data_IF_477290526512
#
_entry.id   IF_477290526512
#
_cell.length_a   1.000
_cell.length_b   1.000
_cell.length_c   1.000
_cell.angle_alpha   90.00
_cell.angle_beta   90.00
_cell.angle_gamma   90.00
#
_symmetry.space_group_name_H-M   'P 1'
#
loop_
_entity.id
_entity.type
_entity.pdbx_description
1 polymer ?
#
# COMPACT_ATOMS: atom_id res chain seq x y z
N UNK A 1 6.06 10.95 -7.64
CA UNK A 1 6.33 11.04 -8.21
C UNK A 1 6.37 12.71 -9.75
N UNK A 2 6.81 13.53 -10.50
CA UNK A 2 6.34 14.46 -10.81
C UNK A 2 5.26 14.23 -12.06
N UNK A 3 4.75 12.85 -12.02
CA UNK A 3 3.70 12.23 -13.24
C UNK A 3 3.84 10.47 -12.84
N UNK A 4 2.48 10.11 -13.48
CA UNK A 4 2.79 8.34 -13.35
C UNK A 4 2.77 8.03 -12.06
N UNK A 5 2.44 6.93 -12.20
CA UNK A 5 1.89 5.67 -11.31
C UNK A 5 3.54 4.85 -10.84
N UNK A 6 4.23 5.19 -10.17
CA UNK A 6 5.26 4.84 -9.56
C UNK A 6 5.51 3.50 -9.45
N UNK A 7 6.80 3.26 -9.52
CA UNK A 7 7.52 1.52 -9.62
C UNK A 7 8.07 1.49 -8.66
N UNK A 8 8.24 0.18 -7.84
CA UNK A 8 9.19 0.28 -6.52
C UNK A 8 9.53 -1.40 -6.82
N UNK A 9 10.89 -1.67 -7.27
CA UNK A 9 11.69 -3.27 -7.00
C UNK A 9 11.97 -3.26 -5.90
N UNK A 10 10.89 -4.51 -5.56
CA UNK A 10 11.95 -5.34 -3.62
C UNK A 10 12.25 -6.31 -4.25
N UNK A 11 13.99 -6.60 -4.01
CA UNK A 11 14.22 -7.51 -4.12
C UNK A 11 13.89 -8.73 -2.77
N UNK A 12 13.36 -9.90 -2.79
CA UNK A 12 13.17 -10.92 -1.64
C UNK A 12 14.07 -12.55 -1.54
N UNK A 13 14.70 -12.54 -0.35
CA UNK A 13 15.73 -13.47 -0.50
C UNK A 13 15.35 -14.66 -1.34
N UNK A 14 14.21 -15.16 -1.50
CA UNK A 14 13.35 -16.48 -1.65
C UNK A 14 12.49 -16.63 -2.40
N UNK A 15 11.58 -17.20 -3.28
CA UNK A 15 10.17 -17.20 -2.98
C UNK A 15 9.43 -17.96 -2.52
N UNK A 16 8.30 -17.25 -2.09
CA UNK A 16 7.47 -17.94 -0.19
C UNK A 16 6.49 -16.43 -0.23
N UNK A 17 5.82 -16.28 0.49
CA UNK A 17 4.74 -16.07 1.14
C UNK A 17 5.18 -14.47 1.59
N UNK A 18 4.61 -13.34 1.64
CA UNK A 18 5.52 -12.29 2.28
C UNK A 18 4.09 -10.97 1.93
N UNK A 19 4.48 -10.02 3.04
CA UNK A 19 3.33 -9.12 3.68
C UNK A 19 3.81 -8.11 3.12
N UNK A 20 3.03 -7.05 2.46
CA UNK A 20 3.63 -5.66 1.85
C UNK A 20 2.94 -4.58 2.92
N UNK A 21 2.83 -3.97 3.22
CA UNK A 21 2.52 -2.26 3.11
C UNK A 21 3.14 -1.50 2.48
N UNK A 22 2.30 -0.79 1.55
CA UNK A 22 2.81 0.60 0.76
C UNK A 22 2.17 1.56 1.97
N UNK A 23 3.19 2.80 2.36
CA UNK A 23 3.27 3.91 2.82
C UNK A 23 3.42 4.83 1.92
N UNK A 24 2.56 5.66 1.90
CA UNK A 24 3.10 7.26 0.95
C UNK A 24 2.88 8.34 1.87
N UNK A 25 4.27 8.38 2.86
CA UNK A 25 4.75 9.92 3.55
C UNK A 25 4.30 11.15 2.46
N UNK A 26 3.64 12.05 3.09
CA UNK A 26 3.49 12.81 2.66
C UNK A 26 4.06 14.40 2.98
N UNK A 27 4.31 14.14 4.21
CA UNK A 27 5.32 15.21 5.18
C UNK A 27 6.22 15.21 5.59
N UNK A 28 6.63 13.98 4.99
CA UNK A 28 8.13 14.24 5.31
C UNK A 28 8.35 13.28 6.83
N UNK A 29 7.51 12.87 7.57
CA UNK A 29 8.10 12.85 8.46
C UNK A 29 8.23 10.75 9.26
N UNK A 30 9.22 10.31 9.44
CA UNK A 30 9.11 9.45 10.29
C UNK A 30 8.37 8.92 10.93
N UNK A 31 6.80 9.05 10.91
CA UNK A 31 5.97 8.52 11.36
C UNK A 31 4.85 8.79 10.88
N UNK A 32 4.06 7.15 10.37
CA UNK A 32 2.54 7.52 10.03
C UNK A 32 1.65 8.26 10.57
N UNK A 33 1.20 9.38 9.80
CA UNK A 33 -0.43 9.58 10.25
C UNK A 33 -1.50 9.89 9.14
N UNK A 34 -2.41 9.07 9.56
CA UNK A 34 -3.73 9.09 9.21
C UNK A 34 -4.35 9.94 8.24
N UNK A 35 -4.50 10.99 8.75
CA UNK A 35 -4.65 12.24 8.27
C UNK A 35 -3.90 12.97 6.77
N UNK A 36 -2.96 12.77 6.91
CA UNK A 36 -1.61 13.27 5.56
C UNK A 36 -1.37 12.50 5.18
N UNK A 37 -0.63 11.31 5.47
CA UNK A 37 -0.32 9.87 4.83
C UNK A 37 -1.43 9.15 3.35
N UNK A 38 -0.82 8.19 3.15
CA UNK A 38 -1.59 7.21 2.20
C UNK A 38 -1.23 5.95 2.66
N UNK A 39 -1.97 4.82 2.61
CA UNK A 39 -1.25 3.66 2.99
C UNK A 39 -2.06 2.57 1.70
N UNK A 40 -1.62 1.50 1.63
CA UNK A 40 -2.18 0.40 0.67
C UNK A 40 -1.92 -0.91 0.94
N UNK A 41 -2.54 -2.12 0.83
CA UNK A 41 -2.18 -3.11 1.07
C UNK A 41 -2.26 -4.02 -0.68
N UNK A 42 -1.34 -5.61 -0.56
CA UNK A 42 -1.83 -6.11 -1.87
C UNK A 42 -3.25 -6.43 -2.39
N UNK A 43 -4.02 -6.57 -1.41
CA UNK A 43 -5.37 -7.04 -1.49
C UNK A 43 -6.31 -5.92 -2.04
N UNK A 44 -6.11 -4.70 -2.38
CA UNK A 44 -6.91 -3.55 -2.67
C UNK A 44 -7.82 -3.54 -2.02
N UNK A 45 -8.64 -4.22 -1.08
CA UNK A 45 -9.48 -3.79 0.10
C UNK A 45 -9.36 -2.50 0.57
N UNK A 46 -10.86 -1.73 0.70
CA UNK A 46 -11.26 -0.49 1.20
C UNK A 46 -10.59 -0.40 2.75
N UNK A 47 -9.61 0.28 3.15
CA UNK A 47 -9.35 0.55 4.70
C UNK A 47 -10.76 1.04 5.52
N UNK A 48 -11.08 0.26 6.51
CA UNK A 48 -11.38 0.48 7.20
C UNK A 48 -11.26 1.06 8.79
N UNK A 49 -11.51 1.79 9.78
CA UNK A 49 -11.86 2.40 10.79
C UNK A 49 -10.95 0.84 11.81
N UNK A 50 -10.98 -0.19 11.50
CA UNK A 50 -9.99 -1.38 12.15
C UNK A 50 -8.79 -1.56 12.07
N UNK A 51 -8.14 -2.44 12.83
CA UNK A 51 -6.60 -2.49 12.29
C UNK A 51 -6.94 -3.78 10.91
N UNK A 52 -5.96 -3.32 9.74
CA UNK A 52 -6.11 -4.29 8.92
C UNK A 52 -5.37 -5.60 9.36
N UNK A 53 -6.07 -6.44 8.74
CA UNK A 53 -5.88 -7.92 9.06
C UNK A 53 -4.32 -8.58 8.08
N UNK A 54 -3.76 -9.79 8.50
CA UNK A 54 -2.22 -9.12 7.64
C UNK A 54 -2.75 -10.12 6.28
N UNK A 55 -3.65 -11.22 6.43
CA UNK A 55 -3.96 -11.30 4.66
C UNK A 55 -4.47 -10.15 4.09
N UNK A 56 -5.01 -9.41 4.29
CA UNK A 56 -4.98 -8.41 3.20
C UNK A 56 -3.62 -7.47 2.66
N UNK A 57 -2.44 -8.41 3.58
CA UNK A 57 -0.80 -7.73 2.80
C UNK A 57 -0.38 -8.91 1.86
N UNK A 58 -1.06 -9.74 1.54
CA UNK A 58 0.23 -10.79 1.15
C UNK A 58 0.07 -10.90 0.00
N UNK A 59 1.56 -11.56 -0.61
CA UNK A 59 2.03 -11.19 -1.82
C UNK A 59 2.71 -13.10 -1.58
N UNK A 60 2.27 -13.95 -2.95
CA UNK A 60 2.64 -14.91 -3.02
C UNK A 60 3.92 -14.45 -4.38
N UNK A 61 5.34 -14.58 -4.20
CA UNK A 61 6.82 -14.40 -4.60
C UNK A 61 6.91 -15.62 -5.23
N UNK A 62 7.13 -15.40 -6.20
CA UNK A 62 7.75 -17.00 -7.81
C UNK A 62 8.95 -16.95 -7.33
N UNK A 63 9.91 -17.37 -8.47
CA UNK A 63 11.15 -17.70 -8.94
C UNK A 63 11.79 -16.45 -9.93
N UNK A 64 10.47 -15.85 -10.22
CA UNK A 64 10.83 -14.63 -11.52
C UNK A 64 10.50 -13.38 -10.36
N UNK A 65 10.11 -12.23 -11.49
CA UNK A 65 9.51 -11.35 -10.65
C UNK A 65 8.13 -11.09 -11.00
N UNK A 66 7.77 -10.90 -9.58
CA UNK A 66 6.34 -10.63 -9.16
C UNK A 66 5.82 -9.42 -9.51
N UNK A 67 4.65 -8.55 -10.19
CA UNK A 67 4.20 -7.35 -9.99
C UNK A 67 3.23 -7.90 -9.23
N UNK A 68 2.71 -6.38 -8.44
CA UNK A 68 1.87 -6.48 -7.40
C UNK A 68 1.11 -4.98 -7.83
N UNK A 69 -0.22 -4.53 -8.31
CA UNK A 69 -0.55 -3.69 -7.94
C UNK A 69 -1.02 -2.92 -6.59
N UNK A 70 -0.74 -2.07 -6.08
CA UNK A 70 -1.11 -1.45 -4.81
C UNK A 70 -1.88 -0.12 -5.38
N UNK A 71 -2.96 0.23 -4.69
CA UNK A 71 -4.01 1.28 -4.82
C UNK A 71 -3.68 1.99 -3.36
N UNK A 72 -2.82 3.22 -3.06
CA UNK A 72 -3.24 3.70 -1.91
C UNK A 72 -4.28 4.99 -1.83
N UNK A 73 -4.63 4.16 -0.35
CA UNK A 73 -6.01 5.12 -0.06
C UNK A 73 -5.85 6.54 0.79
N UNK A 74 -6.46 7.46 1.07
CA UNK A 74 -6.03 7.96 1.88
C UNK A 74 -7.67 8.61 2.58
N UNK A 75 -6.92 9.04 3.71
CA UNK A 75 -8.53 9.63 4.79
C UNK A 75 -9.45 10.83 3.96
N UNK A 76 -10.41 10.98 3.73
CA UNK A 76 -11.22 11.69 2.84
C UNK A 76 -12.62 12.11 3.66
N UNK A 77 -12.57 12.33 4.22
CA UNK A 77 -13.86 13.66 5.26
C UNK A 77 -14.47 11.93 5.49
N UNK A 78 -15.54 12.36 5.16
CA UNK A 78 -16.58 11.32 6.13
C UNK A 78 -16.89 10.02 5.38
N UNK A 79 -16.27 10.02 4.37
CA UNK A 79 -16.31 8.65 3.38
C UNK A 79 -15.10 7.70 3.71
N UNK A 80 -14.15 8.12 4.52
CA UNK A 80 -13.07 7.03 4.87
C UNK A 80 -12.31 7.38 3.95
N UNK A 81 -11.42 6.42 4.02
CA UNK A 81 -10.14 5.71 3.75
C UNK A 81 -10.99 5.60 1.91
N UNK A 82 -10.16 6.18 0.93
CA UNK A 82 -10.31 6.06 -0.56
C UNK A 82 -9.58 6.38 -1.51
N UNK A 83 -9.50 5.67 -2.64
CA UNK A 83 -7.72 6.24 -3.55
C UNK A 83 -8.32 7.83 -4.05
N UNK A 84 -6.80 8.52 -4.47
CA UNK A 84 -7.18 9.39 -5.35
C UNK A 84 -7.97 9.14 -6.53
N UNK A 85 -9.27 9.64 -6.86
CA UNK A 85 -9.47 9.77 -8.48
C UNK A 85 -8.16 10.01 -9.54
N UNK A 86 -8.32 9.61 -10.53
CA UNK A 86 -7.27 9.63 -11.72
C UNK A 86 -7.82 11.19 -12.09
#
# INVERSE_FOLDING_TARGET
PPSGAPMLCIRVPRPGRYALLLTHNRDGKNKFSFWTDGAGFASNAKLGRSRPKVEQALVEVGAGVTTVRITVQYLRGLGGFGPVTP
#
